data_IF_093352062322
#
_entry.id   IF_093352062322
#
_cell.length_a   1.000
_cell.length_b   1.000
_cell.length_c   1.000
_cell.angle_alpha   90.00
_cell.angle_beta   90.00
_cell.angle_gamma   90.00
#
_symmetry.space_group_name_H-M   'P 1'
#
loop_
_entity.id
_entity.type
_entity.pdbx_description
1 polymer ?
#
# COMPACT_ATOMS: atom_id res chain seq x y z
N UNK A 1 6.50 -25.28 1.56
CA UNK A 1 6.77 -23.99 0.70
C UNK A 1 5.77 -23.21 0.67
N UNK A 2 5.93 -22.22 1.10
CA UNK A 2 4.48 -21.12 0.24
C UNK A 2 4.99 -20.59 -0.74
N UNK A 3 4.46 -20.92 -1.83
CA UNK A 3 4.71 -20.39 -2.70
C UNK A 3 4.65 -19.10 -3.26
N UNK A 4 5.91 -18.21 -3.12
CA UNK A 4 6.01 -16.74 -3.36
C UNK A 4 5.22 -16.09 -4.34
N UNK A 5 4.14 -15.18 -3.89
CA UNK A 5 3.73 -14.83 -4.35
C UNK A 5 4.28 -13.47 -5.24
N UNK A 6 3.81 -13.43 -7.04
CA UNK A 6 5.26 -12.93 -7.17
C UNK A 6 4.46 -11.37 -7.69
N UNK A 7 3.56 -11.26 -7.37
CA UNK A 7 2.74 -9.63 -7.54
C UNK A 7 3.42 -8.83 -6.20
N UNK A 8 3.45 -9.46 -4.97
CA UNK A 8 3.56 -8.76 -4.04
C UNK A 8 5.51 -8.59 -3.69
N UNK A 9 5.86 -9.47 -4.58
CA UNK A 9 7.58 -8.85 -4.53
C UNK A 9 8.20 -7.74 -5.63
N UNK A 10 7.23 -7.87 -6.85
CA UNK A 10 7.33 -6.71 -7.88
C UNK A 10 6.81 -5.57 -7.33
N UNK A 11 5.42 -5.65 -6.38
CA UNK A 11 5.38 -4.21 -6.05
C UNK A 11 6.30 -3.71 -5.21
N UNK A 12 6.65 -4.83 -3.92
CA UNK A 12 8.00 -4.61 -3.17
C UNK A 12 9.24 -3.38 -3.93
N UNK A 13 9.70 -4.13 -4.90
CA UNK A 13 10.71 -3.75 -5.31
C UNK A 13 10.46 -2.14 -6.10
N UNK A 14 9.28 -2.39 -7.07
CA UNK A 14 8.96 -0.84 -7.51
C UNK A 14 8.86 0.17 -6.12
N UNK A 15 8.31 -0.36 -4.95
CA UNK A 15 8.11 0.93 -3.71
C UNK A 15 9.62 0.72 -3.57
N UNK A 16 10.33 -0.05 -3.05
CA UNK A 16 11.31 0.49 -3.04
C UNK A 16 12.63 1.17 -3.64
N UNK A 17 12.74 1.02 -5.06
CA UNK A 17 13.34 1.84 -5.70
C UNK A 17 12.44 3.23 -5.60
N UNK A 18 11.32 3.19 -5.68
CA UNK A 18 10.87 5.20 -5.52
C UNK A 18 11.38 5.88 -4.22
N UNK A 19 11.58 4.64 -3.02
CA UNK A 19 11.85 5.16 -1.82
C UNK A 19 13.50 5.48 -1.99
N UNK A 20 14.11 4.92 -2.54
CA UNK A 20 15.40 5.00 -2.74
C UNK A 20 15.61 6.23 -3.22
N UNK A 21 14.99 6.74 -4.13
CA UNK A 21 14.73 8.07 -5.10
C UNK A 21 14.68 9.59 -4.04
N UNK A 22 13.18 9.18 -3.72
CA UNK A 22 12.42 10.10 -2.84
C UNK A 22 13.28 10.12 -1.51
N UNK A 23 13.57 9.42 -1.00
CA UNK A 23 14.49 9.55 0.43
C UNK A 23 15.72 10.33 0.20
N UNK A 24 16.82 10.28 -1.23
CA UNK A 24 17.71 11.45 -1.32
C UNK A 24 17.07 12.81 -1.51
N UNK A 25 15.79 12.96 -1.99
CA UNK A 25 15.23 14.94 -2.09
C UNK A 25 15.52 14.95 -1.36
N UNK A 26 15.69 15.05 0.16
CA UNK A 26 15.71 15.81 1.44
C UNK A 26 14.33 16.83 1.35
N UNK A 27 13.14 16.27 1.30
CA UNK A 27 11.39 16.68 1.48
C UNK A 27 11.21 16.98 2.35
N UNK A 28 11.16 17.86 3.19
CA UNK A 28 10.80 18.27 4.26
C UNK A 28 8.76 18.10 4.16
N UNK A 29 8.62 17.13 4.12
CA UNK A 29 6.83 16.65 4.25
C UNK A 29 6.44 15.99 5.38
N UNK A 30 6.10 16.95 6.92
CA UNK A 30 4.74 16.49 7.80
C UNK A 30 3.80 16.62 7.65
N UNK A 31 3.55 15.30 7.34
CA UNK A 31 2.22 14.89 7.29
C UNK A 31 1.94 13.97 8.31
N UNK A 32 1.08 13.51 8.57
CA UNK A 32 0.29 12.64 9.82
C UNK A 32 0.45 11.20 9.39
N UNK A 33 0.64 10.78 8.08
CA UNK A 33 1.45 9.65 7.60
C UNK A 33 2.46 9.34 7.90
N UNK A 34 3.45 10.34 8.12
CA UNK A 34 4.54 9.98 8.32
C UNK A 34 5.24 9.86 9.81
N UNK A 35 5.44 8.42 10.33
CA UNK A 35 6.12 7.79 11.18
C UNK A 35 7.42 8.64 11.64
N UNK A 36 7.12 8.58 13.13
CA UNK A 36 8.69 9.03 13.80
C UNK A 36 10.12 8.44 13.76
N UNK A 37 10.26 7.33 12.87
CA UNK A 37 11.25 6.88 12.63
C UNK A 37 10.57 5.45 11.72
N UNK A 38 11.57 5.36 10.29
CA UNK A 38 11.40 4.44 9.48
C UNK A 38 11.08 3.22 9.87
N UNK A 39 9.98 2.40 9.74
CA UNK A 39 9.91 0.97 9.92
C UNK A 39 11.38 -0.27 9.75
N UNK A 40 11.90 -0.87 10.64
CA UNK A 40 12.83 -1.31 10.36
C UNK A 40 11.81 -2.78 9.64
N UNK A 41 10.99 -3.26 9.19
CA UNK A 41 10.51 -4.40 8.46
C UNK A 41 10.62 -3.95 7.11
N UNK A 42 10.69 -4.55 6.35
CA UNK A 42 11.08 -4.27 4.46
C UNK A 42 9.66 -4.22 4.36
N UNK A 43 9.08 -3.59 3.32
CA UNK A 43 7.83 -3.60 2.40
C UNK A 43 7.48 -4.96 2.02
N UNK A 44 8.17 -5.67 1.37
CA UNK A 44 7.78 -7.51 1.18
C UNK A 44 7.84 -7.78 2.55
N UNK A 45 8.48 -7.90 3.58
CA UNK A 45 8.06 -8.81 4.21
C UNK A 45 6.51 -8.27 5.45
N UNK A 46 6.45 -6.53 4.90
CA UNK A 46 4.78 -6.17 5.39
C UNK A 46 3.96 -6.92 4.67
N UNK A 47 3.81 -6.54 3.32
CA UNK A 47 3.09 -6.66 2.50
C UNK A 47 2.87 -8.69 2.30
N UNK A 48 3.83 -9.09 2.83
CA UNK A 48 3.55 -10.97 3.47
C UNK A 48 3.10 -11.17 4.57
N UNK A 49 3.22 -9.92 5.78
CA UNK A 49 2.80 -10.24 6.67
C UNK A 49 1.17 -10.06 6.58
N UNK A 50 1.04 -8.53 6.07
CA UNK A 50 -0.84 -8.62 5.58
C UNK A 50 -1.29 -9.90 4.77
N UNK A 51 -0.60 -10.18 3.82
CA UNK A 51 -1.63 -11.20 2.91
C UNK A 51 -1.35 -12.52 4.20
N UNK A 52 -0.68 -12.90 4.63
CA UNK A 52 -0.65 -14.10 5.81
C UNK A 52 -2.12 -13.91 7.31
N UNK A 53 -2.31 -12.67 7.39
CA UNK A 53 -2.78 -12.67 8.43
C UNK A 53 -4.61 -12.46 8.21
N UNK A 54 -4.51 -11.11 6.79
CA UNK A 54 -5.59 -10.64 6.54
C UNK A 54 -6.47 -12.01 5.68
N UNK A 55 -5.69 -12.51 4.74
CA UNK A 55 -6.50 -13.35 4.02
C UNK A 55 -7.56 -12.74 2.80
N UNK A 56 -6.73 -11.87 2.73
CA UNK A 56 -7.19 -10.94 1.48
C UNK A 56 -7.10 -11.47 -0.23
N UNK A 57 -7.75 -10.71 -1.11
CA UNK A 57 -8.05 -11.23 -2.23
C UNK A 57 -6.61 -10.68 -3.08
N UNK A 58 -5.96 -11.14 -3.88
CA UNK A 58 -4.48 -10.98 -4.22
C UNK A 58 -4.80 -9.51 -5.45
N UNK A 59 -5.89 -9.37 -5.71
CA UNK A 59 -6.40 -7.84 -6.18
C UNK A 59 -6.75 -6.70 -5.61
N UNK A 60 -6.92 -7.25 -3.81
CA UNK A 60 -6.37 -6.00 -3.16
C UNK A 60 -4.84 -5.55 -3.30
N UNK A 61 -3.68 -6.33 -3.92
CA UNK A 61 -2.39 -5.42 -3.33
C UNK A 61 -2.07 -4.87 -4.92
N UNK A 62 -3.27 -4.97 -5.74
CA UNK A 62 -2.85 -4.16 -7.36
C UNK A 62 -3.70 -3.18 -6.85
N UNK A 63 -5.10 -3.24 -6.20
CA UNK A 63 -6.20 -1.98 -6.40
C UNK A 63 -4.89 -0.95 -5.30
N UNK A 64 -4.86 -1.73 -3.70
CA UNK A 64 -3.79 -0.55 -3.36
C UNK A 64 -2.82 0.36 -3.94
N UNK A 65 -1.85 -0.46 -4.79
CA UNK A 65 -1.34 0.54 -5.75
C UNK A 65 -1.54 1.28 -6.80
N UNK A 66 -3.02 0.82 -7.25
CA UNK A 66 -3.77 2.03 -7.76
C UNK A 66 -4.00 3.35 -7.06
N UNK A 67 -4.70 3.39 -5.94
CA UNK A 67 -5.13 4.32 -4.89
C UNK A 67 -3.40 4.50 -4.43
N UNK A 68 -2.10 4.58 -4.50
CA UNK A 68 -0.87 5.23 -3.87
C UNK A 68 -0.69 6.09 -5.29
N UNK A 69 -0.72 5.54 -6.05
CA UNK A 69 -0.66 6.19 -7.33
C UNK A 69 -1.69 7.43 -7.62
N UNK A 70 -2.89 7.13 -7.62
CA UNK A 70 -4.12 8.45 -7.96
C UNK A 70 -3.72 8.72 -6.61
N UNK A 71 -3.21 8.95 -5.00
CA UNK A 71 -2.73 9.85 -4.26
C UNK A 71 -2.06 10.73 -4.57
N UNK A 72 -0.60 10.10 -5.13
CA UNK A 72 0.82 11.11 -5.52
C UNK A 72 0.23 12.23 -6.93
N UNK A 73 -0.65 11.45 -7.70
CA UNK A 73 -1.56 12.32 -8.74
C UNK A 73 -1.98 13.59 -8.13
N UNK A 74 -3.09 13.37 -7.37
CA UNK A 74 -3.43 14.11 -6.70
C UNK A 74 -3.16 15.10 -5.61
N UNK A 75 -2.19 14.68 -4.92
CA UNK A 75 -1.54 15.45 -3.91
C UNK A 75 0.19 15.34 -3.93
N UNK A 76 0.92 15.70 -5.02
CA UNK A 76 1.72 15.65 -5.48
C UNK A 76 3.16 16.12 -4.14
N UNK A 77 2.61 16.91 -3.28
CA UNK A 77 3.30 17.09 -2.16
C UNK A 77 3.42 15.80 -1.36
N UNK A 78 2.60 15.18 -1.23
CA UNK A 78 2.70 13.69 -0.52
C UNK A 78 3.94 13.09 -1.16
N UNK A 79 5.03 13.23 -1.18
CA UNK A 79 6.11 12.53 -1.18
C UNK A 79 6.25 11.06 -0.71
N UNK A 80 6.22 9.99 -1.20
CA UNK A 80 6.13 8.68 -0.43
C UNK A 80 7.49 8.86 0.07
N UNK A 81 7.91 8.39 1.03
CA UNK A 81 9.09 7.60 1.44
C UNK A 81 9.46 6.53 2.42
N UNK A 82 10.78 6.27 2.94
CA UNK A 82 10.78 5.14 4.08
C UNK A 82 9.95 5.45 5.57
N UNK A 83 9.64 6.47 5.52
CA UNK A 83 8.54 7.30 6.84
C UNK A 83 7.08 7.25 6.80
N UNK A 84 6.72 7.33 5.47
CA UNK A 84 5.39 7.50 5.65
C UNK A 84 4.86 6.08 4.54
N UNK A 85 5.47 4.89 3.62
CA UNK A 85 4.91 3.82 2.87
C UNK A 85 4.27 3.21 3.54
N UNK A 86 4.66 2.51 4.52
CA UNK A 86 4.36 1.26 5.30
C UNK A 86 2.87 2.31 6.06
N UNK A 87 2.51 2.96 6.48
CA UNK A 87 1.33 3.60 6.71
C UNK A 87 0.32 3.71 5.36
N UNK A 88 0.83 4.45 4.59
CA UNK A 88 0.23 4.49 3.18
C UNK A 88 -0.19 2.94 2.77
N UNK A 89 0.84 2.19 2.43
CA UNK A 89 0.49 0.75 2.31
C UNK A 89 -0.84 -0.09 2.81
N UNK A 90 -0.80 0.21 4.38
CA UNK A 90 -1.47 -0.70 5.37
C UNK A 90 -2.70 0.41 4.71
N UNK A 91 -2.93 1.44 4.66
CA UNK A 91 -4.37 2.51 4.48
C UNK A 91 -4.98 2.26 3.03
N UNK A 92 -3.99 1.94 2.02
CA UNK A 92 -4.35 1.60 0.49
C UNK A 92 -4.95 -0.19 1.14
N UNK A 93 -4.53 -1.34 1.21
CA UNK A 93 -4.77 -2.39 1.67
C UNK A 93 -6.02 -2.80 2.19
N UNK A 94 -5.82 -1.53 3.46
CA UNK A 94 -7.57 -2.09 4.22
C UNK A 94 -8.83 -1.65 3.61
N UNK A 95 -8.36 -0.19 2.98
CA UNK A 95 -9.32 0.14 2.17
C UNK A 95 -10.02 -0.46 0.95
N UNK A 96 -8.83 -1.11 0.19
CA UNK A 96 -8.90 -2.12 -0.94
C UNK A 96 -10.10 -3.35 -0.48
N UNK A 97 -9.40 -3.75 0.26
CA UNK A 97 -10.21 -4.79 1.27
C UNK A 97 -11.39 -4.95 1.99
N UNK A 98 -11.79 -3.67 2.29
CA UNK A 98 -13.05 -3.15 2.89
C UNK A 98 -13.86 -3.14 1.79
N UNK A 99 -13.75 -2.53 0.41
CA UNK A 99 -14.19 -2.19 -0.41
C UNK A 99 -14.56 -3.21 -1.44
N UNK A 100 -13.68 -4.12 -1.91
CA UNK A 100 -13.77 -5.10 -2.96
C UNK A 100 -14.03 -6.38 -2.45
N UNK A 101 -13.29 -7.34 -0.92
CA UNK A 101 -14.04 -8.19 -0.23
C UNK A 101 -14.85 -8.48 0.70
N UNK A 102 -15.84 -9.39 0.38
CA UNK A 102 -17.02 -9.26 0.74
C UNK A 102 -17.00 -9.86 2.70
N UNK A 103 -15.90 -10.62 3.11
CA UNK A 103 -15.85 -10.71 4.09
C UNK A 103 -14.40 -10.19 4.64
N UNK A 104 -14.50 -9.50 5.59
CA UNK A 104 -13.52 -8.48 6.17
C UNK A 104 -13.22 -8.32 7.60
N UNK A 105 -12.47 -7.38 8.13
CA UNK A 105 -12.58 -7.63 9.40
C UNK A 105 -12.55 -6.00 9.76
N UNK A 106 -12.86 -5.85 10.93
CA UNK A 106 -12.59 -4.31 12.22
C UNK A 106 -11.31 -4.20 12.07
N UNK A 107 -11.13 -2.54 12.06
CA UNK A 107 -9.93 -2.09 12.00
C UNK A 107 -9.17 -2.62 13.05
N UNK A 108 -9.87 -2.80 14.40
CA UNK A 108 -8.44 -3.33 15.72
C UNK A 108 -8.20 -4.61 15.29
N UNK A 109 -8.38 -5.23 14.07
CA UNK A 109 -7.56 -6.62 13.76
C UNK A 109 -6.32 -5.98 12.64
N UNK A 110 -6.92 -5.10 11.65
CA UNK A 110 -6.13 -4.26 10.78
C UNK A 110 -4.62 -3.44 11.53
N UNK A 111 -5.40 -2.48 12.97
CA UNK A 111 -4.24 -2.07 13.84
C UNK A 111 -3.15 -3.12 14.04
N UNK A 112 -3.40 -4.26 14.32
CA UNK A 112 -2.53 -5.55 15.15
C UNK A 112 -1.83 -6.03 14.24
N UNK A 113 -2.80 -6.38 12.57
CA UNK A 113 -1.61 -6.86 11.61
C UNK A 113 -0.85 -5.78 11.59
N UNK A 114 -1.09 -4.53 11.15
CA UNK A 114 -0.34 -3.78 10.88
C UNK A 114 0.95 -3.08 11.84
N UNK A 115 0.80 -3.09 13.01
CA UNK A 115 1.44 -2.50 13.87
C UNK A 115 1.12 -1.19 14.72
N UNK A 116 0.36 -0.61 14.49
CA UNK A 116 -0.30 0.78 14.83
C UNK A 116 -1.09 0.70 16.00
N UNK A 117 -1.65 1.79 16.25
CA UNK A 117 -2.78 1.54 17.62
C UNK A 117 -3.94 1.71 17.01
N UNK A 118 -5.14 1.27 17.27
CA UNK A 118 -6.46 1.22 16.80
C UNK A 118 -6.98 2.87 16.56
N UNK A 119 -6.69 3.94 16.97
CA UNK A 119 -6.95 5.03 17.41
C UNK A 119 -6.32 5.92 16.22
N UNK A 120 -4.92 5.39 15.73
CA UNK A 120 -4.86 5.75 14.82
C UNK A 120 -4.70 5.60 12.72
N UNK A 121 -4.91 3.74 13.10
CA UNK A 121 -5.61 3.61 12.03
C UNK A 121 -7.14 4.36 12.11
N UNK A 122 -7.52 4.59 12.92
CA UNK A 122 -8.70 4.98 12.22
C UNK A 122 -9.16 6.80 11.95
N UNK A 123 -8.14 7.32 13.05
CA UNK A 123 -7.73 8.68 12.54
C UNK A 123 -7.01 8.70 10.60
N UNK A 124 -5.96 7.82 10.71
CA UNK A 124 -5.49 7.60 9.44
C UNK A 124 -6.03 7.11 7.79
N UNK A 125 -7.58 6.03 8.41
CA UNK A 125 -8.29 5.78 7.33
C UNK A 125 -9.26 6.74 6.96
N UNK A 126 -9.78 7.27 8.25
CA UNK A 126 -10.84 8.51 7.60
C UNK A 126 -9.69 9.74 6.61
N UNK A 127 -8.79 10.06 7.23
CA UNK A 127 -7.64 10.86 5.96
C UNK A 127 -7.60 10.62 5.12
N UNK A 128 -7.13 9.39 5.18
CA UNK A 128 -6.33 8.88 3.27
C UNK A 128 -7.89 8.97 2.53
N UNK A 129 -9.00 8.57 3.19
CA UNK A 129 -10.16 8.40 2.29
C UNK A 129 -10.74 10.05 1.79
N UNK A 130 -10.45 10.84 2.94
CA UNK A 130 -10.99 12.31 2.58
C UNK A 130 -9.63 12.84 1.47
N UNK A 131 -8.51 12.41 1.07
CA UNK A 131 -7.44 12.63 0.49
C UNK A 131 -7.66 11.96 -0.44
N UNK A 132 -8.21 10.53 -0.94
CA UNK A 132 -9.05 9.79 -1.98
C UNK A 132 -10.17 10.75 -2.58
N UNK A 133 -10.77 11.47 -1.75
CA UNK A 133 -12.34 12.12 -2.23
C UNK A 133 -13.31 11.13 -2.20
N UNK A 134 -12.87 10.09 -1.72
CA UNK A 134 -13.81 8.78 -1.70
C UNK A 134 -13.94 8.53 -2.61
N UNK A 135 -13.30 8.52 -4.03
CA UNK A 135 -12.86 8.02 -5.29
C UNK A 135 -12.23 6.65 -5.12
N UNK A 136 -13.31 6.02 -4.86
CA UNK A 136 -12.43 4.15 -4.75
C UNK A 136 -12.87 3.22 -6.00
N UNK A 137 -13.88 3.44 -6.68
CA UNK A 137 -14.29 2.73 -7.24
C UNK A 137 -13.11 2.60 -8.58
N UNK A 138 -12.40 1.08 -9.15
CA UNK A 138 -11.44 0.82 -10.13
C UNK A 138 -12.32 0.02 -11.25
N UNK A 139 -12.53 0.03 -11.90
CA UNK A 139 -13.64 -0.23 -13.28
C UNK A 139 -12.13 -1.28 -13.65
N UNK A 140 -12.78 -2.21 -14.57
CA UNK A 140 -12.16 -3.82 -15.03
C UNK A 140 -10.54 -3.50 -15.68
N UNK A 141 -11.23 -2.41 -16.91
CA UNK A 141 -10.18 -2.20 -17.56
C UNK A 141 -8.78 -1.67 -17.06
N UNK A 142 -8.75 -0.45 -15.99
CA UNK A 142 -8.14 -0.36 -15.00
C UNK A 142 -7.19 -1.04 -14.26
N UNK A 143 -8.32 -1.98 -13.80
CA UNK A 143 -7.41 -3.11 -13.01
C UNK A 143 -6.58 -3.79 -13.82
N UNK A 144 -7.33 -4.63 -15.12
CA UNK A 144 -6.09 -5.49 -15.65
C UNK A 144 -5.06 -4.60 -16.65
N UNK A 145 -4.87 -3.48 -16.55
CA UNK A 145 -3.65 -2.72 -17.13
C UNK A 145 -2.95 -2.49 -16.20
N UNK A 146 -2.95 -2.44 -14.60
CA UNK A 146 -2.20 -2.11 -13.65
C UNK A 146 -1.31 -3.88 -13.16
N UNK A 147 -2.56 -4.43 -13.61
CA UNK A 147 -2.05 -6.18 -13.16
C UNK A 147 -1.39 -6.66 -14.48
N UNK A 148 -1.46 -6.52 -15.53
CA UNK A 148 -0.65 -6.82 -16.38
C UNK A 148 1.06 -6.06 -16.34
N UNK A 149 0.59 -4.48 -16.53
CA UNK A 149 2.20 -4.15 -16.24
C UNK A 149 3.33 -4.92 -14.90
N UNK A 150 2.32 -4.67 -13.64
CA UNK A 150 2.77 -5.91 -12.92
C UNK A 150 3.88 -7.37 -13.21
N UNK A 151 3.08 -8.25 -13.60
CA UNK A 151 3.26 -9.50 -13.96
C UNK A 151 4.44 -9.15 -15.27
N UNK A 152 4.48 -7.90 -15.97
CA UNK A 152 5.65 -7.66 -17.33
C UNK A 152 6.55 -7.74 -16.39
N UNK A 153 6.33 -6.32 -15.53
CA UNK A 153 8.04 -5.56 -14.57
C UNK A 153 8.39 -7.31 -13.88
N UNK A 154 7.89 -7.79 -13.26
CA UNK A 154 8.11 -8.84 -12.46
C UNK A 154 8.66 -10.26 -13.56
N UNK A 155 8.49 -10.26 -14.59
CA UNK A 155 9.42 -11.31 -15.34
C UNK A 155 10.77 -10.55 -16.48
N UNK A 156 10.59 -9.19 -15.96
CA UNK A 156 11.78 -8.88 -16.92
C UNK A 156 13.01 -8.85 -15.68
N UNK A 157 12.75 -8.56 -14.30
CA UNK A 157 13.73 -8.86 -13.54
C UNK A 157 14.04 -9.88 -12.78
N UNK A 158 13.35 -11.05 -13.06
CA UNK A 158 13.70 -12.31 -13.31
C UNK A 158 14.26 -13.08 -14.23
N UNK A 159 14.56 -12.54 -15.54
CA UNK A 159 15.50 -13.05 -16.61
C UNK A 159 16.64 -12.37 -17.08
#
# INVERSE_FOLDING_TARGET
>A
MQQQNPILLTISNILDEIIKETDALEVESNSIFHAIAAPAISIYNYLQRINKYTHCSEQCFVIALIYLDRLQEKHSYLVLNSHCIHRFLLLALVTAIKFQDDDYYKNEYYAKVGGINLKEINKLEQEFLEYMNYELFIDEQQYLVYEKRLLEYGEIEMS
#
